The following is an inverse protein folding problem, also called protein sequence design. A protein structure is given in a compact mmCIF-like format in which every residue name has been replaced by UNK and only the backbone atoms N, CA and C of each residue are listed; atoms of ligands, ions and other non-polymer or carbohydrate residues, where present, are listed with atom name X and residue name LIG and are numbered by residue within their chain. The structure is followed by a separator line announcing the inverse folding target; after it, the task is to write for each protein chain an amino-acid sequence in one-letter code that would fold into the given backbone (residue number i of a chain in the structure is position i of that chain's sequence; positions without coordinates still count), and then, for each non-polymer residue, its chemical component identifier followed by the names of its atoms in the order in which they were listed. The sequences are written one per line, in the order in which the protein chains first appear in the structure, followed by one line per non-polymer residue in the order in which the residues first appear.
data_IF_214603189818
#
_entry.id   IF_214603189818
#
_cell.length_a   1.000
_cell.length_b   1.000
_cell.length_c   1.000
_cell.angle_alpha   90.00
_cell.angle_beta   90.00
_cell.angle_gamma   90.00
#
_symmetry.space_group_name_H-M   'P 1'
#
loop_
_entity.id
_entity.type
_entity.pdbx_description
1 polymer ?
#
# COMPACT_ATOMS: atom_id res chain seq x y z
N UNK A 1 0.21 -12.01 -8.22
CA UNK A 1 0.73 -12.09 -6.49
C UNK A 1 0.02 -10.36 -6.03
N UNK A 2 -0.44 -9.70 -6.62
CA UNK A 2 -0.62 -8.32 -6.69
C UNK A 2 -2.26 -8.43 -6.13
N UNK A 3 -2.77 -8.98 -5.90
CA UNK A 3 -4.07 -9.68 -5.02
C UNK A 3 -3.44 -10.18 -3.59
N UNK A 4 -2.33 -10.22 -3.25
CA UNK A 4 -1.41 -10.71 -2.04
C UNK A 4 -1.04 -9.19 -1.54
N UNK A 5 -0.82 -8.26 -2.11
CA UNK A 5 0.01 -7.05 -1.74
C UNK A 5 -0.81 -6.45 -1.64
N UNK A 6 -2.26 -6.16 -2.57
CA UNK A 6 -3.65 -5.78 -2.20
C UNK A 6 -4.24 -6.01 -1.13
N UNK A 7 -4.34 -7.16 -0.85
CA UNK A 7 -4.96 -7.53 0.70
C UNK A 7 -4.32 -7.26 1.86
N UNK A 8 -2.80 -7.39 1.44
CA UNK A 8 -1.97 -6.95 3.24
C UNK A 8 -1.87 -5.56 3.18
N UNK A 9 -2.25 -4.23 1.79
CA UNK A 9 -2.58 -3.37 2.27
C UNK A 9 -3.98 -2.82 2.39
N UNK A 10 -5.20 -3.65 2.08
CA UNK A 10 -6.33 -2.92 3.15
C UNK A 10 -6.12 -3.44 3.82
N UNK A 11 -5.37 -5.27 4.27
CA UNK A 11 -5.98 -5.65 5.95
C UNK A 11 -4.64 -4.70 7.00
N UNK A 12 -3.80 -3.65 6.25
CA UNK A 12 -3.24 -3.12 7.09
C UNK A 12 -3.87 -1.78 7.72
N UNK A 13 -4.74 -1.13 6.52
CA UNK A 13 -5.71 -0.32 6.71
C UNK A 13 -7.01 -0.71 8.15
N UNK A 14 -7.39 -1.78 7.64
CA UNK A 14 -8.42 -2.56 8.45
C UNK A 14 -7.98 -2.57 9.79
N UNK A 15 -6.89 -3.09 10.46
CA UNK A 15 -6.27 -3.63 11.49
C UNK A 15 -6.01 -2.43 12.15
N UNK A 16 -5.55 -1.06 11.70
CA UNK A 16 -4.98 -0.32 12.21
C UNK A 16 -6.45 0.06 12.80
N UNK A 17 -7.52 0.18 11.44
CA UNK A 17 -8.81 1.32 12.16
C UNK A 17 -9.85 0.14 13.34
N UNK A 18 -9.60 -1.20 13.11
CA UNK A 18 -10.12 -1.69 14.04
C UNK A 18 -9.64 -1.87 15.59
N UNK A 19 -8.09 -2.05 15.44
CA UNK A 19 -6.99 -1.49 16.90
C UNK A 19 -7.54 -0.45 17.78
N UNK A 20 -7.75 0.56 16.55
CA UNK A 20 -7.88 2.39 17.16
C UNK A 20 -9.82 2.45 17.57
N UNK A 21 -11.09 1.80 17.18
CA UNK A 21 -12.14 1.46 17.47
C UNK A 21 -11.43 0.43 19.07
N UNK A 22 -11.23 -0.21 19.20
CA UNK A 22 -10.99 -1.39 20.65
C UNK A 22 -9.99 -0.09 21.93
N UNK A 23 -9.70 0.98 20.95
CA UNK A 23 -8.88 1.95 22.32
C UNK A 23 -7.34 1.35 22.10
N UNK A 24 -7.55 0.46 21.63
CA UNK A 24 -5.89 0.09 21.91
C UNK A 24 -4.61 1.49 21.68
N UNK A 25 -3.42 1.41 22.27
CA UNK A 25 -2.61 2.38 21.96
C UNK A 25 -2.12 2.40 20.61
N UNK A 26 -2.22 4.09 20.41
CA UNK A 26 -1.85 4.15 19.04
C UNK A 26 -0.23 4.01 18.81
N UNK A 27 0.50 3.37 19.66
CA UNK A 27 2.12 2.85 19.16
C UNK A 27 1.91 1.68 18.50
N UNK A 28 1.05 0.50 19.06
CA UNK A 28 0.75 -0.33 18.23
C UNK A 28 -0.08 -0.42 17.34
N UNK A 29 -1.49 0.12 17.10
CA UNK A 29 -1.97 0.52 16.11
C UNK A 29 -1.09 1.12 15.24
N UNK A 30 -0.02 2.10 15.38
CA UNK A 30 0.60 2.45 14.16
C UNK A 30 2.37 1.59 13.52
N UNK A 31 2.49 0.51 14.96
CA UNK A 31 3.24 -0.62 14.32
C UNK A 31 2.74 -1.17 13.62
N UNK A 32 1.91 -2.15 13.80
CA UNK A 32 1.09 -3.33 13.28
C UNK A 32 0.73 -2.60 12.12
N UNK A 33 0.30 -1.44 11.30
CA UNK A 33 -0.08 -0.47 10.33
C UNK A 33 0.96 -0.67 9.40
N UNK A 34 2.49 -0.42 10.00
CA UNK A 34 4.37 -0.19 9.42
C UNK A 34 4.67 -1.97 8.89
N UNK A 35 4.00 -2.84 9.99
CA UNK A 35 4.43 -4.09 9.50
C UNK A 35 3.45 -4.39 8.34
N UNK A 36 2.26 -4.56 8.64
CA UNK A 36 1.64 -5.23 7.34
C UNK A 36 1.99 -4.51 5.74
N UNK A 37 2.14 -2.99 5.87
CA UNK A 37 2.40 -1.91 4.68
C UNK A 37 3.47 -2.19 4.29
N UNK A 38 4.44 -2.63 5.32
CA UNK A 38 5.96 -3.00 4.68
C UNK A 38 5.39 -4.32 3.69
N UNK A 39 4.96 -5.03 4.67
CA UNK A 39 5.06 -6.71 3.95
C UNK A 39 4.22 -6.72 2.32
N UNK A 40 3.19 -5.44 2.24
CA UNK A 40 2.70 -5.14 0.97
C UNK A 40 3.16 -4.96 -0.17
N UNK A 41 4.17 -3.76 0.29
CA UNK A 41 4.83 -2.91 -0.31
C UNK A 41 6.47 -4.24 -1.45
N UNK A 42 7.01 -4.65 -0.07
CA UNK A 42 7.65 -6.17 -0.30
C UNK A 42 7.50 -7.12 -1.17
N UNK A 43 5.67 -7.38 -0.82
CA UNK A 43 5.17 -8.32 -1.98
C UNK A 43 5.54 -8.21 -3.41
N UNK A 44 5.01 -6.58 -3.97
CA UNK A 44 4.60 -5.70 -5.02
C UNK A 44 5.96 -5.07 -5.14
N UNK A 45 7.08 -5.41 -4.87
CA UNK A 45 8.48 -4.89 -5.45
C UNK A 45 8.85 -6.56 -5.99
N UNK A 46 8.48 -7.86 -5.29
CA UNK A 46 8.92 -9.11 -5.86
C UNK A 46 8.10 -9.16 -6.98
N UNK A 47 6.86 -9.00 -7.35
CA UNK A 47 6.08 -9.28 -8.18
C UNK A 47 6.59 -8.57 -9.47
N UNK A 48 6.60 -7.32 -8.95
CA UNK A 48 6.93 -6.26 -9.97
C UNK A 48 8.27 -6.51 -11.26
N UNK A 49 9.41 -7.55 -10.05
CA UNK A 49 10.76 -8.18 -11.02
C UNK A 49 10.11 -9.42 -11.49
N UNK A 50 9.81 -10.26 -11.39
CA UNK A 50 8.88 -11.26 -11.83
C UNK A 50 8.05 -11.33 -13.11
N UNK A 51 7.59 -10.26 -13.17
CA UNK A 51 6.77 -10.08 -14.47
C UNK A 51 7.54 -9.21 -15.39
N UNK A 52 9.04 -8.60 -15.55
CA UNK A 52 9.33 -7.88 -16.29
C UNK A 52 9.84 -9.03 -17.57
N UNK A 53 9.22 -8.23 -18.63
CA UNK A 53 9.08 -9.45 -20.10
C UNK A 53 7.85 -10.31 -19.94
N UNK A 54 6.69 -10.11 -19.27
CA UNK A 54 5.67 -11.11 -19.22
C UNK A 54 4.55 -10.19 -19.69
N UNK A 55 3.73 -10.63 -21.11
CA UNK A 55 2.90 -9.98 -21.40
C UNK A 55 1.78 -9.20 -20.47
N UNK A 56 1.23 -8.05 -20.95
CA UNK A 56 0.42 -7.69 -19.75
C UNK A 56 1.35 -6.84 -18.89
N UNK A 57 2.66 -6.74 -18.87
CA UNK A 57 3.37 -6.28 -17.57
C UNK A 57 3.31 -4.70 -17.20
N UNK A 58 3.03 -3.89 -18.68
CA UNK A 58 2.71 -2.33 -18.74
C UNK A 58 1.24 -2.27 -17.71
N UNK A 59 0.43 -2.86 -17.32
CA UNK A 59 -0.43 -2.67 -16.70
C UNK A 59 0.00 -2.97 -15.08
N UNK A 60 0.76 -3.51 -14.74
CA UNK A 60 1.24 -3.35 -13.49
C UNK A 60 1.82 -2.32 -13.15
N UNK A 61 2.52 -1.59 -13.88
CA UNK A 61 3.84 -0.32 -13.58
C UNK A 61 3.10 0.67 -12.76
N UNK A 62 1.81 0.82 -13.27
CA UNK A 62 1.02 1.45 -12.25
C UNK A 62 0.63 0.89 -11.08
N UNK A 63 0.31 0.21 -10.45
CA UNK A 63 0.06 -0.37 -9.58
C UNK A 63 1.01 -0.41 -8.18
N UNK A 64 1.97 -1.13 -9.40
CA UNK A 64 4.03 -1.01 -8.34
C UNK A 64 4.13 0.51 -8.08
N UNK A 65 3.66 1.74 -9.04
CA UNK A 65 4.27 3.09 -8.75
C UNK A 65 3.58 3.50 -7.48
N UNK A 66 2.37 2.83 -7.68
CA UNK A 66 1.15 3.68 -6.60
C UNK A 66 2.22 2.82 -5.10
N UNK A 67 1.99 1.57 -5.14
CA UNK A 67 2.06 1.00 -3.78
C UNK A 67 3.92 1.35 -3.36
N UNK A 68 4.93 1.87 -4.43
CA UNK A 68 6.04 2.44 -3.77
C UNK A 68 6.13 3.57 -3.08
N UNK A 69 5.09 4.18 -3.87
CA UNK A 69 5.18 5.68 -3.41
C UNK A 69 4.54 5.73 -2.05
N UNK A 70 3.38 5.59 -1.73
CA UNK A 70 2.40 4.83 -0.38
C UNK A 70 3.64 4.52 0.76
N UNK A 71 5.00 3.19 0.33
CA UNK A 71 5.69 3.21 1.14
C UNK A 71 6.84 4.07 1.34
N UNK A 72 7.12 4.63 0.18
CA UNK A 72 8.34 5.93 0.68
C UNK A 72 7.52 6.94 1.16
N UNK A 73 6.45 7.39 1.29
CA UNK A 73 5.30 8.75 1.76
C UNK A 73 5.69 7.82 3.36
N UNK A 74 5.26 6.59 3.45
CA UNK A 74 4.76 6.30 5.33
C UNK A 74 6.52 6.42 5.46
N UNK A 75 7.60 6.43 5.18
CA UNK A 75 8.57 6.86 5.70
C UNK A 75 9.28 7.72 5.81
N UNK A 76 8.62 8.96 4.75
CA UNK A 76 9.48 10.60 5.12
C UNK A 76 8.36 10.89 5.79
N UNK A 77 7.47 10.37 6.38
CA UNK A 77 6.45 11.57 7.28
C UNK A 77 7.07 11.77 8.62
N UNK A 78 8.36 11.02 8.69
CA UNK A 78 9.49 11.58 9.90
C UNK A 78 9.75 12.86 9.81
N UNK A 79 10.23 12.96 8.45
CA UNK A 79 10.68 14.26 8.00
C UNK A 79 9.78 15.36 8.03
N UNK A 80 8.57 15.35 7.11
CA UNK A 80 7.51 16.52 7.21
C UNK A 80 6.11 15.63 7.01
N UNK A 81 5.51 15.96 8.68
CA UNK A 81 5.12 14.89 8.08
C UNK A 81 3.21 15.44 8.18
N UNK A 82 2.96 16.81 7.95
CA UNK A 82 2.08 17.21 6.99
C UNK A 82 2.15 17.14 5.56
N UNK A 83 3.23 17.49 4.95
CA UNK A 83 3.38 17.40 3.63
C UNK A 83 2.74 15.70 3.00
N UNK A 84 3.97 14.92 3.56
CA UNK A 84 3.73 13.53 3.36
C UNK A 84 2.48 12.88 3.68
N UNK A 85 1.73 12.99 5.10
CA UNK A 85 0.54 12.85 5.48
C UNK A 85 -0.54 12.70 4.01
N UNK A 86 -0.43 14.00 3.75
CA UNK A 86 -1.27 14.37 2.98
C UNK A 86 -1.06 13.64 1.25
N UNK A 87 0.11 13.50 1.25
CA UNK A 87 0.34 12.12 -0.60
C UNK A 87 0.43 11.18 -0.11
N UNK A 88 1.01 10.60 1.15
CA UNK A 88 0.67 9.27 1.22
C UNK A 88 -1.22 9.07 1.49
N UNK A 89 -2.11 9.46 2.02
CA UNK A 89 -3.56 9.59 1.87
C UNK A 89 -3.93 9.82 0.19
N UNK A 90 -3.44 10.97 -0.78
CA UNK A 90 -3.88 10.70 -1.79
C UNK A 90 -3.64 9.51 -2.88
N UNK A 91 -2.39 8.98 -2.44
CA UNK A 91 -1.58 7.58 -3.09
C UNK A 91 -2.59 6.72 -2.86
N UNK A 92 -3.07 6.66 -1.41
CA UNK A 92 -3.49 5.59 -0.42
C UNK A 92 -5.24 5.48 -1.20
N UNK A 93 -5.59 6.55 -1.93
CA UNK A 93 -7.26 6.56 -2.41
C UNK A 93 -7.18 6.64 -3.45
N UNK A 94 -6.02 6.76 -4.13
CA UNK A 94 -5.85 6.63 -6.32
C UNK A 94 -5.39 4.64 -5.72
N UNK A 95 -5.09 4.25 -5.44
CA UNK A 95 -4.86 2.68 -4.68
C UNK A 95 -6.29 1.97 -4.78
N UNK A 96 -7.10 2.72 -4.60
CA UNK A 96 -8.55 2.06 -4.03
C UNK A 96 -9.37 2.25 -5.57
N UNK A 97 -9.37 3.72 -6.05
CA UNK A 97 -9.47 3.66 -7.18
C UNK A 97 -8.90 2.82 -8.60
N UNK A 98 -7.50 3.08 -8.52
CA UNK A 98 -6.82 1.88 -9.49
C UNK A 98 -7.36 0.31 -9.42
N UNK A 99 -7.55 -0.30 -8.29
CA UNK A 99 -7.74 -1.48 -8.08
C UNK A 99 -8.63 -1.97 -8.79
N UNK A 100 -10.12 -1.66 -8.72
CA UNK A 100 -11.27 -2.27 -9.60
C UNK A 100 -11.24 -1.86 -10.98
N UNK A 101 -10.51 -0.96 -11.56
CA UNK A 101 -9.93 -0.95 -12.99
C UNK A 101 -8.71 -1.48 -13.19
N UNK A 102 -7.67 -2.34 -12.20
CA UNK A 102 -6.92 -3.26 -12.76
C UNK A 102 -7.65 -4.54 -12.52
N UNK A 103 -8.54 -5.03 -12.06
CA UNK A 103 -9.66 -5.87 -11.59
C UNK A 103 -10.00 -6.24 -12.82
N UNK A 104 -10.76 -5.35 -13.39
CA UNK A 104 -11.47 -5.51 -14.72
C UNK A 104 -10.76 -5.49 -15.89
N UNK A 105 -9.21 -5.04 -15.94
CA UNK A 105 -8.57 -5.34 -17.46
C UNK A 105 -7.47 -6.77 -16.87
N UNK A 106 -7.62 -7.76 -16.11
CA UNK A 106 -6.88 -8.41 -16.16
C UNK A 106 -8.09 -9.63 -16.28
#
# INVERSE_FOLDING_TARGET
MERISSMFFCLSLLIYYILKLFKVKKSICVKTHIVLGSISVLVMIVEFILRIGQEGFIKYIGFAVIMIVIGITGVMMKNNYKLYKKIHIIFTIGFFVYLPIAIKFM
#
